data_IF_189156749495
#
_entry.id   IF_189156749495
#
_cell.length_a   1.000
_cell.length_b   1.000
_cell.length_c   1.000
_cell.angle_alpha   90.00
_cell.angle_beta   90.00
_cell.angle_gamma   90.00
#
_symmetry.space_group_name_H-M   'P 1'
#
loop_
_entity.id
_entity.type
_entity.pdbx_description
1 polymer ?
#
# COMPACT_ATOMS: atom_id res chain seq x y z
N UNK A 1 12.71 -6.88 -13.33
CA UNK A 1 13.71 -5.88 -13.57
C UNK A 1 13.86 -4.67 -12.68
N UNK A 2 12.89 -4.07 -12.65
CA UNK A 2 12.85 -2.35 -11.93
C UNK A 2 12.83 -2.88 -10.60
N UNK A 3 11.49 -4.17 -10.39
CA UNK A 3 12.01 -4.85 -8.43
C UNK A 3 12.80 -5.27 -8.16
N UNK A 4 13.43 -5.90 -9.39
CA UNK A 4 14.88 -6.50 -8.44
C UNK A 4 16.34 -5.62 -8.40
N UNK A 5 16.36 -4.70 -9.21
CA UNK A 5 17.20 -3.23 -8.78
C UNK A 5 16.32 -2.88 -7.80
N UNK A 6 15.41 -2.59 -7.35
CA UNK A 6 15.30 -2.35 -6.36
C UNK A 6 15.64 -2.46 -5.15
N UNK A 7 15.13 -4.64 -5.01
CA UNK A 7 15.71 -5.15 -4.20
C UNK A 7 16.95 -5.10 -3.69
N UNK A 8 17.74 -5.11 -4.79
CA UNK A 8 18.89 -5.13 -4.34
C UNK A 8 19.78 -3.94 -4.26
N UNK A 9 19.15 -2.99 -4.60
CA UNK A 9 19.49 -1.27 -3.98
C UNK A 9 18.83 -1.26 -2.32
N UNK A 10 18.37 -1.71 -2.21
CA UNK A 10 17.26 -1.87 -0.48
C UNK A 10 18.51 -2.55 0.40
N UNK A 11 18.90 -3.97 -0.23
CA UNK A 11 19.70 -4.69 0.34
C UNK A 11 21.40 -3.90 0.60
N UNK A 12 21.92 -3.51 -0.24
CA UNK A 12 23.13 -3.12 -0.50
C UNK A 12 22.91 -1.57 0.50
N UNK A 13 22.03 -0.77 0.40
CA UNK A 13 22.39 0.36 1.30
C UNK A 13 21.77 0.63 2.53
N UNK A 14 21.04 -0.28 3.31
CA UNK A 14 20.22 -0.23 4.13
C UNK A 14 20.85 -0.09 5.58
N UNK A 15 21.59 -0.44 5.71
CA UNK A 15 22.91 -0.46 6.77
C UNK A 15 23.95 0.93 6.50
N UNK A 16 23.58 1.89 5.01
CA UNK A 16 24.54 3.28 4.91
C UNK A 16 23.98 4.29 5.22
N UNK A 17 22.16 4.16 5.73
CA UNK A 17 21.74 5.30 6.18
C UNK A 17 22.20 5.89 8.06
N UNK A 18 21.86 6.90 8.16
CA UNK A 18 22.06 7.55 9.44
C UNK A 18 20.64 7.14 10.69
N UNK A 19 21.19 7.35 11.80
CA UNK A 19 20.07 7.28 12.66
C UNK A 19 19.25 8.49 12.73
N UNK A 20 18.06 8.15 12.98
CA UNK A 20 17.08 9.59 12.96
C UNK A 20 16.47 9.91 14.21
N UNK A 21 16.27 11.10 14.68
CA UNK A 21 15.68 11.64 15.81
C UNK A 21 14.74 10.39 16.38
N UNK A 22 13.89 10.29 15.71
CA UNK A 22 12.55 9.51 16.02
C UNK A 22 13.14 7.69 16.37
N UNK A 23 13.55 7.28 15.62
CA UNK A 23 14.23 5.77 15.61
C UNK A 23 14.15 5.22 16.71
N UNK A 24 15.30 5.67 17.81
CA UNK A 24 15.13 5.29 19.23
C UNK A 24 13.79 5.11 19.92
N UNK A 25 12.85 6.02 19.95
CA UNK A 25 11.53 6.09 20.62
C UNK A 25 10.87 5.14 20.17
N UNK A 26 10.82 4.72 18.21
CA UNK A 26 10.18 3.66 17.79
C UNK A 26 10.38 2.54 18.20
N UNK A 27 11.99 2.51 18.46
CA UNK A 27 12.43 0.62 18.70
C UNK A 27 11.83 0.43 19.99
N UNK A 28 12.41 1.52 21.09
CA UNK A 28 11.57 1.12 22.59
C UNK A 28 9.97 0.63 22.35
N UNK A 29 9.43 1.54 21.88
CA UNK A 29 8.11 1.22 21.59
C UNK A 29 7.93 -0.24 20.78
N UNK A 30 8.88 -0.49 19.60
CA UNK A 30 8.32 -1.85 19.42
C UNK A 30 8.74 -3.25 19.94
N UNK A 31 9.51 -2.84 21.13
CA UNK A 31 10.28 -3.88 22.20
C UNK A 31 8.68 -3.84 22.81
N UNK A 32 8.61 -3.09 23.61
CA UNK A 32 6.89 -2.99 24.30
C UNK A 32 5.77 -3.66 23.82
N UNK A 33 5.75 -3.41 22.36
CA UNK A 33 4.66 -3.89 21.89
C UNK A 33 5.21 -5.19 21.57
N UNK A 34 5.96 -5.61 21.39
CA UNK A 34 6.17 -7.34 20.75
C UNK A 34 6.17 -7.70 22.64
N UNK A 35 6.34 -7.36 23.68
CA UNK A 35 6.04 -7.62 24.67
C UNK A 35 5.28 -7.83 25.00
N UNK A 36 4.04 -6.99 24.77
CA UNK A 36 2.63 -7.05 24.99
C UNK A 36 1.96 -8.08 23.86
N UNK A 37 2.24 -8.19 23.04
CA UNK A 37 1.91 -9.80 22.26
C UNK A 37 1.99 -11.08 22.72
N UNK A 38 3.57 -11.03 23.67
CA UNK A 38 4.35 -12.55 23.78
C UNK A 38 3.21 -12.85 25.39
N UNK A 39 3.38 -11.54 26.23
CA UNK A 39 2.64 -12.12 27.20
C UNK A 39 1.09 -11.94 27.29
N UNK A 40 -0.20 -12.14 25.88
CA UNK A 40 -0.94 -12.36 25.70
C UNK A 40 -1.55 -10.37 26.36
N UNK A 41 -1.07 -9.72 26.20
CA UNK A 41 -1.57 -8.21 26.84
C UNK A 41 -1.21 -8.20 28.22
N UNK A 42 -0.24 -9.25 29.20
CA UNK A 42 -0.12 -9.13 30.60
C UNK A 42 0.63 -8.32 31.09
N UNK A 43 1.91 -7.89 29.82
CA UNK A 43 2.46 -6.46 30.18
C UNK A 43 1.76 -5.25 29.44
N UNK A 44 1.65 -4.07 30.00
CA UNK A 44 0.82 -3.35 29.23
C UNK A 44 1.51 -1.73 29.45
N UNK A 45 3.25 -1.80 29.50
CA UNK A 45 4.03 -0.80 29.42
C UNK A 45 4.10 0.04 27.60
N UNK A 46 3.94 -1.02 26.91
CA UNK A 46 3.36 -0.42 25.70
C UNK A 46 2.34 1.48 25.87
N UNK A 47 1.32 1.15 26.61
CA UNK A 47 0.52 2.17 27.05
C UNK A 47 0.86 3.35 27.77
N UNK A 48 1.89 3.27 28.50
CA UNK A 48 2.74 4.35 29.55
C UNK A 48 3.92 4.79 28.65
N UNK A 49 4.07 4.04 27.50
CA UNK A 49 5.58 4.36 27.04
C UNK A 49 5.20 5.70 26.19
N UNK A 50 4.65 6.99 26.65
CA UNK A 50 4.81 8.50 25.90
C UNK A 50 3.39 8.63 25.40
N UNK A 51 3.63 9.37 24.11
CA UNK A 51 1.99 9.26 23.56
C UNK A 51 1.52 7.98 22.26
N UNK A 52 2.76 7.79 22.24
CA UNK A 52 3.16 6.43 21.15
C UNK A 52 1.74 5.65 21.04
N UNK A 53 1.24 5.28 21.94
CA UNK A 53 0.12 4.68 22.29
C UNK A 53 -1.38 5.43 21.48
N UNK A 54 -1.08 6.34 21.03
CA UNK A 54 -2.18 6.97 19.89
C UNK A 54 -1.58 6.61 18.42
N UNK A 55 -0.52 6.13 18.36
CA UNK A 55 -0.45 5.33 17.27
C UNK A 55 -0.34 3.90 17.38
N UNK A 56 -0.82 3.52 15.94
CA UNK A 56 -0.87 2.14 15.96
C UNK A 56 0.82 1.49 15.59
N UNK A 57 1.05 0.52 16.66
CA UNK A 57 2.28 -0.51 16.95
C UNK A 57 2.59 -1.39 15.84
N UNK A 58 1.76 -1.94 14.77
CA UNK A 58 2.04 -2.98 13.83
C UNK A 58 3.79 -3.06 13.39
N UNK A 59 3.89 -1.68 12.74
CA UNK A 59 4.88 -1.38 12.35
C UNK A 59 6.27 -1.59 13.35
N UNK A 60 5.96 -1.42 14.53
CA UNK A 60 7.22 -0.86 15.09
C UNK A 60 7.50 -2.63 15.51
N UNK A 61 6.04 -3.49 16.04
CA UNK A 61 6.10 -4.70 16.16
C UNK A 61 7.03 -6.09 15.36
N UNK A 62 6.66 -5.45 14.19
CA UNK A 62 6.97 -6.44 13.09
C UNK A 62 8.51 -6.03 12.56
N UNK A 63 8.92 -4.52 12.77
CA UNK A 63 10.61 -3.79 12.87
C UNK A 63 11.38 -4.88 13.95
N UNK A 64 10.62 -5.15 15.26
CA UNK A 64 11.49 -5.54 16.08
C UNK A 64 12.05 -7.31 16.50
N UNK A 65 10.79 -7.64 15.73
CA UNK A 65 10.25 -9.37 15.55
C UNK A 65 11.27 -9.47 14.51
N UNK A 66 11.17 -9.02 13.29
CA UNK A 66 12.30 -8.68 12.31
C UNK A 66 13.87 -9.09 12.94
N UNK A 67 14.09 -7.68 13.39
CA UNK A 67 15.32 -7.11 14.02
C UNK A 67 15.67 -8.77 15.07
N UNK A 68 15.00 -9.28 15.69
CA UNK A 68 14.99 -10.47 16.85
C UNK A 68 15.34 -11.65 15.69
N UNK A 69 14.89 -12.24 14.61
CA UNK A 69 15.15 -13.43 13.56
C UNK A 69 16.18 -13.25 13.05
N UNK A 70 16.65 -12.04 12.59
CA UNK A 70 18.03 -11.72 12.17
C UNK A 70 18.92 -11.51 12.95
N UNK A 71 20.53 -12.01 12.70
CA UNK A 71 21.45 -11.25 13.52
C UNK A 71 21.42 -10.19 13.06
N UNK A 72 20.89 -9.01 13.05
CA UNK A 72 20.94 -7.59 12.16
C UNK A 72 21.23 -6.89 14.14
N UNK A 73 21.49 -5.67 13.56
CA UNK A 73 21.78 -4.96 14.39
C UNK A 73 19.20 -3.80 14.68
N UNK A 74 19.02 -3.88 16.05
CA UNK A 74 17.81 -3.71 15.61
C UNK A 74 17.87 -2.22 14.30
N UNK A 75 18.53 -1.34 14.46
CA UNK A 75 18.51 -0.16 14.09
C UNK A 75 18.23 -0.59 12.45
N UNK A 76 19.21 -1.45 11.96
CA UNK A 76 19.34 -1.90 10.40
C UNK A 76 18.24 -2.99 10.25
N UNK A 77 17.82 -3.85 11.03
CA UNK A 77 16.41 -4.54 11.28
C UNK A 77 15.32 -3.87 10.93
N UNK A 78 14.85 -2.46 11.36
CA UNK A 78 13.86 -1.61 11.03
C UNK A 78 14.00 -0.85 9.55
N UNK A 79 15.48 -0.74 9.30
CA UNK A 79 15.36 -0.06 7.79
C UNK A 79 15.16 -1.14 7.02
N UNK A 80 16.06 -1.99 6.89
CA UNK A 80 15.81 -3.03 6.21
C UNK A 80 14.18 -3.38 5.68
N UNK A 81 13.68 -3.45 7.00
CA UNK A 81 12.11 -3.60 6.57
C UNK A 81 11.46 -2.15 5.94
N UNK A 82 11.68 -0.81 6.37
CA UNK A 82 11.45 0.02 6.01
C UNK A 82 11.61 -0.09 4.25
N UNK A 83 13.09 -0.59 4.14
CA UNK A 83 13.10 -0.48 2.54
C UNK A 83 11.93 -1.56 1.51
N UNK A 84 12.08 -2.85 1.99
CA UNK A 84 11.49 -3.41 2.12
C UNK A 84 9.59 -3.49 1.71
N UNK A 85 9.17 -2.35 2.33
CA UNK A 85 7.92 -1.80 2.41
C UNK A 85 7.78 -0.37 1.66
N UNK A 86 9.05 -0.23 1.18
CA UNK A 86 9.28 1.06 0.44
C UNK A 86 9.38 0.36 -1.06
N UNK A 87 9.26 -0.77 -0.83
CA UNK A 87 9.43 -1.54 -2.44
C UNK A 87 8.29 -1.96 -2.84
N UNK A 88 6.93 -2.44 -1.59
CA UNK A 88 6.13 -2.80 -1.81
C UNK A 88 5.22 -1.93 -2.31
N UNK A 89 5.39 -1.04 -2.00
CA UNK A 89 5.32 0.59 -2.37
C UNK A 89 5.13 0.89 -3.86
N UNK A 90 6.11 0.99 -4.26
CA UNK A 90 6.69 0.74 -5.83
C UNK A 90 5.90 -0.49 -6.43
N UNK A 91 5.76 -1.14 -6.06
CA UNK A 91 4.88 -2.19 -7.19
C UNK A 91 3.56 -1.94 -6.56
N UNK A 92 2.81 -1.21 -5.31
CA UNK A 92 1.37 -1.03 -5.48
C UNK A 92 1.34 -0.12 -6.39
N UNK A 93 1.80 0.93 -6.18
CA UNK A 93 2.08 2.21 -7.55
C UNK A 93 2.24 1.64 -8.86
N UNK A 94 3.38 0.86 -9.56
CA UNK A 94 2.95 0.45 -10.96
C UNK A 94 1.79 -0.40 -11.05
N UNK A 95 1.05 -1.46 -10.04
CA UNK A 95 -0.22 -1.93 -10.19
C UNK A 95 -1.57 -0.81 -10.74
N UNK A 96 -1.49 0.12 -9.59
CA UNK A 96 -2.14 1.18 -9.85
C UNK A 96 -2.34 1.94 -11.00
N UNK A 97 -1.26 2.33 -11.45
CA UNK A 97 -0.68 3.43 -12.76
C UNK A 97 -0.97 2.02 -14.09
N UNK A 98 -0.75 1.03 -13.87
CA UNK A 98 -1.53 -0.11 -14.93
C UNK A 98 -3.03 -0.12 -14.99
N UNK A 99 -2.81 -0.31 -13.96
CA UNK A 99 -5.03 -0.61 -13.82
C UNK A 99 -5.47 0.61 -14.22
N UNK A 100 -5.13 1.48 -14.13
CA UNK A 100 -5.10 3.15 -14.90
C UNK A 100 -5.49 2.89 -16.38
N UNK A 101 -3.68 3.47 -16.45
CA UNK A 101 -3.37 3.53 -17.75
C UNK A 101 -2.71 2.97 -18.38
N UNK A 102 -2.27 1.80 -18.60
CA UNK A 102 -1.77 0.63 -18.65
C UNK A 102 -0.05 0.46 -18.50
N UNK A 103 0.60 -0.53 -19.29
CA UNK A 103 1.90 -0.97 -18.43
C UNK A 103 2.78 0.36 -18.53
N UNK A 104 2.62 1.31 -19.15
CA UNK A 104 3.69 2.01 -19.73
C UNK A 104 3.44 3.12 -18.54
N UNK A 105 2.45 3.44 -18.05
CA UNK A 105 1.82 4.81 -17.19
C UNK A 105 2.27 4.40 -15.90
N UNK A 106 2.17 2.60 -15.54
CA UNK A 106 2.61 2.16 -14.31
C UNK A 106 3.92 2.54 -14.34
N UNK A 107 4.93 1.62 -15.37
CA UNK A 107 6.31 1.93 -15.07
C UNK A 107 6.30 3.80 -14.95
N UNK A 108 5.84 4.79 -15.43
CA UNK A 108 6.09 5.76 -15.21
C UNK A 108 6.03 6.88 -14.40
N UNK A 109 4.78 5.77 -13.72
CA UNK A 109 4.88 6.39 -12.30
C UNK A 109 5.35 5.83 -10.97
N UNK A 110 6.52 4.36 -11.36
CA UNK A 110 7.11 3.91 -10.49
C UNK A 110 8.71 4.79 -10.64
N UNK A 111 8.97 5.31 -11.99
CA UNK A 111 9.83 6.05 -11.97
C UNK A 111 9.95 7.69 -11.63
N UNK A 112 8.97 8.01 -11.63
CA UNK A 112 8.80 9.35 -10.79
C UNK A 112 8.89 9.26 -9.52
N UNK A 113 8.45 7.92 -8.87
CA UNK A 113 8.15 7.91 -7.27
C UNK A 113 9.63 7.62 -6.69
N UNK A 114 10.05 6.58 -7.59
CA UNK A 114 11.66 6.97 -7.18
C UNK A 114 12.65 7.97 -7.25
N UNK A 115 12.54 8.70 -8.39
CA UNK A 115 13.31 10.02 -8.56
C UNK A 115 12.95 10.90 -7.27
N UNK A 116 11.87 10.81 -6.66
CA UNK A 116 11.50 11.75 -5.54
C UNK A 116 12.24 11.06 -3.98
N UNK A 117 13.01 12.16 -4.14
CA UNK A 117 14.25 11.54 -2.98
C UNK A 117 13.50 11.82 -1.48
N UNK A 118 12.32 12.32 -1.46
CA UNK A 118 11.44 12.11 -0.31
C UNK A 118 11.48 10.76 0.29
N UNK A 119 10.87 9.56 -0.81
CA UNK A 119 10.21 8.98 -0.82
C UNK A 119 11.40 7.45 -0.40
N UNK A 120 13.42 7.76 -1.51
CA UNK A 120 14.03 7.14 -1.35
C UNK A 120 14.43 6.98 0.62
N UNK A 121 14.54 8.37 1.22
CA UNK A 121 14.97 8.82 2.17
C UNK A 121 14.01 8.09 3.38
N UNK A 122 12.64 8.67 3.17
CA UNK A 122 11.93 8.19 4.39
C UNK A 122 11.62 6.72 4.44
N UNK A 123 11.85 5.73 2.86
CA UNK A 123 11.40 4.76 2.98
C UNK A 123 12.30 4.12 4.07
N UNK A 124 13.80 4.43 5.05
CA UNK A 124 14.66 3.96 5.35
C UNK A 124 14.49 4.15 6.35
N UNK A 125 14.03 5.42 6.95
CA UNK A 125 14.21 6.40 8.01
C UNK A 125 13.09 6.46 9.05
N UNK A 126 11.64 6.54 8.10
CA UNK A 126 10.57 7.04 8.67
C UNK A 126 9.35 5.77 9.35
N UNK A 127 9.29 5.60 10.64
CA UNK A 127 8.23 3.73 10.80
C UNK A 127 6.91 3.97 10.49
N UNK A 128 6.37 5.26 10.11
CA UNK A 128 4.97 5.41 9.77
C UNK A 128 4.98 6.34 8.42
N UNK A 129 5.13 6.84 7.83
CA UNK A 129 4.87 7.80 6.92
C UNK A 129 4.88 6.53 5.57
N UNK A 130 5.63 5.89 4.83
CA UNK A 130 5.86 5.59 4.26
C UNK A 130 5.36 3.97 4.24
N UNK A 131 4.99 3.33 5.67
CA UNK A 131 4.52 2.39 5.79
C UNK A 131 2.85 2.73 5.73
N UNK A 132 2.57 3.95 5.94
CA UNK A 132 0.84 4.23 5.98
C UNK A 132 0.59 4.16 4.36
N UNK A 133 1.42 5.30 3.59
CA UNK A 133 1.14 5.79 2.28
C UNK A 133 1.09 4.22 1.22
N UNK A 134 2.25 3.14 1.50
CA UNK A 134 2.32 1.98 1.01
C UNK A 134 0.92 1.35 1.35
N UNK A 135 0.56 1.19 2.18
CA UNK A 135 -0.88 0.27 2.47
C UNK A 135 -2.08 1.02 2.13
N UNK A 136 -2.22 2.57 1.95
CA UNK A 136 -2.88 3.14 1.20
C UNK A 136 -3.23 3.07 -0.17
N UNK A 137 -1.84 3.04 -0.49
CA UNK A 137 -1.58 2.48 -1.80
C UNK A 137 -2.42 1.29 -2.79
N UNK A 138 -2.13 0.40 -2.13
CA UNK A 138 -2.52 -1.05 -2.12
C UNK A 138 -4.04 -0.90 -1.52
N UNK A 139 -4.53 -0.47 -0.58
CA UNK A 139 -6.00 -0.18 -0.59
C UNK A 139 -6.92 0.19 -1.43
N UNK A 140 -6.09 1.70 -2.00
CA UNK A 140 -6.92 1.88 -3.24
C UNK A 140 -6.67 1.08 -4.63
N UNK A 141 -5.85 0.37 -4.71
CA UNK A 141 -5.78 -0.60 -5.81
C UNK A 141 -6.83 -1.57 -5.65
N UNK A 142 -6.91 -1.91 -4.53
CA UNK A 142 -8.38 -3.20 -4.88
C UNK A 142 -9.40 -2.48 -4.38
N UNK A 143 -9.64 -1.73 -4.05
CA UNK A 143 -10.96 -0.88 -3.88
C UNK A 143 -11.08 -0.45 -5.69
N UNK A 144 -10.05 -0.01 -6.29
CA UNK A 144 -10.52 -0.06 -7.80
C UNK A 144 -11.03 -1.32 -8.60
N UNK A 145 -10.49 -2.28 -7.65
CA UNK A 145 -10.73 -3.27 -8.61
C UNK A 145 -12.05 -4.08 -8.24
N UNK A 146 -12.36 -3.89 -7.02
CA UNK A 146 -13.65 -4.30 -6.10
C UNK A 146 -15.16 -3.41 -6.93
N UNK A 147 -14.49 -2.37 -7.04
CA UNK A 147 -15.66 -1.35 -7.36
C UNK A 147 -15.52 -1.63 -8.86
N UNK A 148 -14.91 -1.84 -9.85
CA UNK A 148 -14.75 -2.45 -11.08
C UNK A 148 -15.56 -3.82 -11.51
N UNK A 149 -15.20 -4.63 -10.38
CA UNK A 149 -15.68 -6.12 -10.35
C UNK A 149 -17.35 -6.09 -9.93
N UNK A 150 -17.92 -5.28 -9.36
CA UNK A 150 -19.43 -4.98 -9.19
C UNK A 150 -20.30 -5.58 -10.00
N UNK A 151 -21.34 -6.56 -9.66
CA UNK A 151 -21.92 -6.97 -8.57
C UNK A 151 -20.70 -8.06 -8.19
N UNK A 152 -19.96 -8.76 -8.46
CA UNK A 152 -19.15 -10.23 -8.04
C UNK A 152 -17.44 -9.71 -7.55
N UNK A 153 -17.01 -9.29 -6.68
CA UNK A 153 -16.23 -8.88 -6.49
C UNK A 153 -15.62 -10.14 -6.16
N UNK A 154 -14.26 -10.27 -6.33
CA UNK A 154 -13.43 -11.22 -6.49
C UNK A 154 -13.24 -11.32 -4.75
N UNK A 155 -12.89 -12.79 -4.44
CA UNK A 155 -12.79 -12.82 -2.63
C UNK A 155 -11.28 -12.45 -2.55
N UNK A 156 -10.37 -12.07 -3.24
CA UNK A 156 -8.71 -12.53 -3.15
C UNK A 156 -8.62 -10.52 -3.31
N UNK A 157 -9.52 -10.00 -3.90
CA UNK A 157 -9.56 -8.50 -3.48
C UNK A 157 -10.25 -7.87 -2.17
N UNK A 158 -11.29 -8.46 -1.96
CA UNK A 158 -12.07 -8.18 -0.50
C UNK A 158 -10.63 -8.60 0.89
N UNK A 159 -10.17 -9.58 1.15
CA UNK A 159 -8.90 -10.39 1.77
C UNK A 159 -7.79 -9.41 1.15
N UNK A 160 -7.40 -8.66 0.21
CA UNK A 160 -6.27 -7.80 0.07
C UNK A 160 -6.86 -6.47 0.38
N UNK A 161 -8.05 -5.98 0.15
CA UNK A 161 -8.56 -4.61 0.70
C UNK A 161 -8.74 -4.42 2.29
N UNK A 162 -8.89 -6.27 3.07
CA UNK A 162 -8.84 -6.01 4.72
C UNK A 162 -7.59 -5.97 5.22
N UNK A 163 -6.33 -6.64 4.32
CA UNK A 163 -5.04 -6.48 4.93
C UNK A 163 -4.86 -5.39 4.93
N UNK A 164 -4.88 -4.73 3.71
CA UNK A 164 -4.29 -3.56 3.63
C UNK A 164 -5.07 -2.60 4.47
N UNK A 165 -5.70 -2.25 4.90
CA UNK A 165 -6.55 -1.57 5.79
C UNK A 165 -6.32 -1.75 6.71
N UNK A 166 -6.03 -3.71 7.50
CA UNK A 166 -5.59 -3.60 8.79
C UNK A 166 -4.19 -2.77 9.39
N UNK A 167 -3.62 -3.38 8.24
CA UNK A 167 -2.00 -2.84 8.34
C UNK A 167 -2.18 -1.15 8.45
N UNK A 168 -3.14 -0.29 7.85
CA UNK A 168 -2.77 0.82 8.02
C UNK A 168 -3.57 0.94 9.05
N UNK A 169 -4.46 0.49 9.56
CA UNK A 169 -5.31 1.17 11.21
C UNK A 169 -4.24 1.10 11.69
N UNK A 170 -3.66 -0.65 11.64
CA UNK A 170 -2.66 -0.89 12.71
C UNK A 170 -1.32 0.12 12.77
N UNK A 171 -0.84 0.90 11.76
CA UNK A 171 -0.02 2.18 12.06
C UNK A 171 -0.56 3.44 12.37
N UNK A 172 -2.01 3.48 11.52
CA UNK A 172 -2.38 4.55 12.24
C UNK A 172 -3.93 4.72 12.32
N UNK A 173 -4.43 5.30 13.42
CA UNK A 173 -5.77 5.22 13.11
C UNK A 173 -7.15 6.29 12.34
N UNK A 174 -5.67 7.29 11.19
CA UNK A 174 -6.48 8.09 10.09
C UNK A 174 -6.96 6.68 8.91
N UNK A 175 -6.03 6.43 8.79
CA UNK A 175 -6.48 4.65 8.18
C UNK A 175 -8.06 4.33 7.82
N UNK A 176 -8.91 5.00 9.34
CA UNK A 176 -10.60 4.93 8.58
C UNK A 176 -10.86 5.47 7.09
N UNK A 177 -9.73 6.67 7.15
CA UNK A 177 -10.57 7.71 6.25
C UNK A 177 -10.49 6.87 4.66
N UNK A 178 -9.34 6.00 4.33
CA UNK A 178 -9.19 5.19 3.49
C UNK A 178 -10.17 4.19 3.03
N UNK A 179 -11.27 4.01 3.39
CA UNK A 179 -13.05 3.23 3.58
C UNK A 179 -13.38 4.14 2.77
N UNK A 180 -13.71 5.73 2.90
CA UNK A 180 -14.30 6.87 2.21
C UNK A 180 -14.88 6.93 0.83
N UNK A 181 -13.71 6.71 0.14
CA UNK A 181 -13.15 5.99 -1.58
C UNK A 181 -14.55 4.86 -2.02
N UNK A 182 -14.03 3.77 -0.99
CA UNK A 182 -14.87 2.93 -1.61
C UNK A 182 -16.89 2.87 -1.46
N UNK A 183 -17.06 3.61 -0.28
CA UNK A 183 -18.33 3.91 0.46
C UNK A 183 -19.20 4.89 -0.43
N UNK A 184 -18.54 6.13 -1.20
CA UNK A 184 -18.74 6.37 -2.09
C UNK A 184 -19.02 6.11 -3.63
N UNK A 185 -17.99 5.17 -4.41
CA UNK A 185 -17.68 4.44 -5.10
C UNK A 185 -19.29 3.50 -5.30
N UNK A 186 -19.20 2.79 -4.39
CA UNK A 186 -20.56 1.63 -3.88
C UNK A 186 -21.60 2.44 -3.53
N UNK A 187 -21.70 3.24 -3.19
CA UNK A 187 -23.23 4.18 -3.13
C UNK A 187 -23.79 4.50 -4.65
N UNK A 188 -22.41 4.88 -5.65
CA UNK A 188 -22.72 5.52 -7.14
C UNK A 188 -22.87 4.60 -7.95
N UNK A 189 -22.05 3.29 -7.41
CA UNK A 189 -22.65 2.08 -8.55
C UNK A 189 -23.92 1.32 -8.23
N UNK A 190 -24.40 1.24 -7.18
CA UNK A 190 -25.69 0.89 -6.74
C UNK A 190 -26.78 1.75 -6.88
N UNK A 191 -26.87 3.21 -7.02
CA UNK A 191 -27.24 3.87 -7.43
C UNK A 191 -28.04 3.99 -9.00
N UNK A 192 -26.77 3.98 -9.97
CA UNK A 192 -26.96 3.66 -11.23
C UNK A 192 -27.77 2.37 -11.70
N UNK A 193 -27.51 1.30 -10.67
CA UNK A 193 -28.28 0.03 -10.78
C UNK A 193 -29.80 0.20 -10.57
N UNK A 194 -29.95 1.13 -9.27
CA UNK A 194 -31.53 1.41 -8.83
C UNK A 194 -31.97 2.30 -10.29
N UNK A 195 -31.33 2.86 -11.02
CA UNK A 195 -32.21 3.63 -12.01
C UNK A 195 -32.15 3.55 -13.37
N UNK A 196 -31.49 2.15 -13.45
CA UNK A 196 -30.81 1.75 -14.56
C UNK A 196 -31.73 0.27 -15.24
N UNK A 197 -32.95 0.27 -13.75
CA UNK A 197 -33.88 -0.68 -14.02
C UNK A 197 -35.26 -0.49 -14.94
N UNK A 198 -35.84 0.93 -15.45
CA UNK A 198 -36.67 1.71 -16.05
C UNK A 198 -36.46 1.92 -17.63
N UNK A 199 -35.45 1.41 -17.95
CA UNK A 199 -35.30 1.88 -19.29
C UNK A 199 -34.48 0.67 -20.09
N UNK A 200 -35.34 0.10 -21.06
CA UNK A 200 -34.54 -1.08 -21.84
C UNK A 200 -33.43 -0.06 -22.95
N UNK A 201 -32.49 0.37 -22.87
CA UNK A 201 -31.34 0.73 -23.31
C UNK A 201 -29.95 -0.68 -23.00
N UNK A 202 -29.80 -1.21 -24.11
CA UNK A 202 -28.75 -2.36 -24.28
C UNK A 202 -27.53 -1.25 -23.58
N UNK A 203 -27.06 -1.45 -22.32
CA UNK A 203 -25.43 -0.74 -21.60
C UNK A 203 -24.78 -1.56 -21.64
N UNK A 204 -24.32 -2.76 -22.81
CA UNK A 204 -22.81 -3.24 -23.06
C UNK A 204 -22.02 -1.75 -23.88
N UNK A 205 -22.27 -0.90 -23.83
CA UNK A 205 -20.85 0.43 -24.70
C UNK A 205 -20.50 1.12 -23.57
N UNK A 206 -20.82 1.18 -22.70
CA UNK A 206 -20.07 2.13 -21.41
C UNK A 206 -18.86 1.45 -20.83
N UNK A 207 -18.62 0.02 -20.69
CA UNK A 207 -17.05 -0.26 -20.52
C UNK A 207 -16.84 -0.82 -21.40
N UNK A 208 -17.25 -0.52 -22.65
CA UNK A 208 -16.19 -0.98 -24.17
C UNK A 208 -14.71 0.30 -24.02
N UNK A 209 -14.55 0.79 -23.10
CA UNK A 209 -13.39 1.87 -23.50
C UNK A 209 -12.18 1.10 -22.86
N UNK A 210 -11.63 0.35 -23.24
CA UNK A 210 -10.50 -0.37 -22.78
C UNK A 210 -10.34 -1.82 -23.81
N UNK A 211 -11.01 -2.19 -24.56
CA UNK A 211 -10.21 -3.33 -25.14
C UNK A 211 -9.82 -2.92 -27.27
N UNK A 212 -10.46 -1.83 -27.32
CA UNK A 212 -9.85 -1.20 -28.53
C UNK A 212 -8.44 -0.12 -28.61
N UNK A 213 -7.72 -1.73 -28.74
CA UNK A 213 -6.15 -1.46 -28.14
C UNK A 213 -5.31 -2.51 -28.97
N UNK A 214 -5.73 -2.46 -30.24
CA UNK A 214 -4.58 -3.62 -30.98
C UNK A 214 -5.38 -3.98 -32.59
N UNK A 215 -4.20 -3.13 -33.35
CA UNK A 215 -4.66 -3.72 -34.67
C UNK A 215 -6.06 -4.20 -35.40
N UNK A 216 -6.00 -2.42 -36.41
CA UNK A 216 -6.82 -2.68 -37.59
C UNK A 216 -5.57 -2.22 -38.60
N UNK A 217 -5.33 -2.50 -39.78
CA UNK A 217 -4.24 -2.16 -40.55
C UNK A 217 -5.44 -1.02 -41.59
N UNK A 218 -4.79 0.10 -42.02
CA UNK A 218 -5.37 0.87 -42.67
C UNK A 218 -5.35 0.89 -43.88
N UNK A 219 -5.95 0.04 -44.75
CA UNK A 219 -6.94 0.20 -46.08
C UNK A 219 -7.55 1.78 -46.69
N UNK A 220 -6.60 2.33 -46.67
CA UNK A 220 -6.06 3.42 -47.76
C UNK A 220 -7.32 2.99 -49.08
N UNK A 221 -8.67 3.82 -49.37
CA UNK A 221 -9.05 3.66 -50.55
C UNK A 221 -8.64 5.09 -51.59
N UNK A 222 -7.30 4.62 -52.88
CA UNK A 222 -7.00 5.65 -53.14
C UNK A 222 -7.69 5.21 -54.75
N UNK A 223 -8.20 6.22 -55.30
CA UNK A 223 -8.97 6.61 -56.50
C UNK A 223 -10.28 5.37 -56.82
#
# INVERSE_FOLDING_TARGET
MLLILGLVAVVATFRGYGISWDEPLHLEYGRRALEWYLTLGQDRGVFEYQNLYLYGAAYDTAATALGELLPLDPYAGRRLLGGLVGLAGLLAVFKLGRELAGPRAGTLAVLLLVLTPLWMGHAFANPKDVPFAVAGAWCTLYQIRILRSLPRPAWRDLVGLGVALGCALGIRVGGVILLAPLALGGRSGWRRRRGGRGSGRNWRGLWAWRRQGCCRPCCWPGR
#
